data_IF_528193826780
#
_entry.id   IF_528193826780
#
_cell.length_a   1.000
_cell.length_b   1.000
_cell.length_c   1.000
_cell.angle_alpha   90.00
_cell.angle_beta   90.00
_cell.angle_gamma   90.00
#
_symmetry.space_group_name_H-M   'P 1'
#
loop_
_entity.id
_entity.type
_entity.pdbx_description
1 polymer ?
#
# COMPACT_ATOMS: atom_id res chain seq x y z
N UNK A 1 7.05 26.50 -31.69
CA UNK A 1 5.23 25.69 -31.26
C UNK A 1 5.78 24.95 -30.89
N UNK A 2 6.41 24.40 -29.34
CA UNK A 2 6.38 22.94 -28.71
C UNK A 2 5.47 22.95 -27.31
N UNK A 3 4.20 23.28 -28.05
CA UNK A 3 3.16 23.38 -26.64
C UNK A 3 3.01 21.67 -26.13
N UNK A 4 4.38 20.91 -24.87
CA UNK A 4 3.88 19.95 -24.20
C UNK A 4 3.16 20.66 -23.15
N UNK A 5 2.04 20.61 -23.09
CA UNK A 5 0.99 20.85 -21.73
C UNK A 5 1.99 19.85 -20.91
N UNK A 6 2.28 20.17 -19.64
CA UNK A 6 2.46 19.19 -18.56
C UNK A 6 0.85 18.49 -18.48
N UNK A 7 1.08 16.61 -18.92
CA UNK A 7 0.42 15.83 -18.56
C UNK A 7 -0.41 16.02 -16.98
N UNK A 8 -1.43 16.61 -16.94
CA UNK A 8 -2.03 15.87 -15.21
C UNK A 8 -1.41 15.55 -14.41
N UNK A 9 -0.70 16.33 -13.38
CA UNK A 9 0.74 16.04 -12.64
C UNK A 9 -0.48 14.35 -12.22
N UNK A 10 0.87 13.16 -12.18
CA UNK A 10 0.73 11.89 -11.68
C UNK A 10 0.76 12.42 -9.72
N UNK A 11 -0.41 12.54 -9.40
CA UNK A 11 -0.32 12.39 -7.90
C UNK A 11 0.71 11.77 -7.37
N UNK A 12 1.92 12.49 -7.03
CA UNK A 12 3.47 11.40 -6.77
C UNK A 12 2.91 10.38 -5.41
N UNK A 13 2.48 9.60 -5.29
CA UNK A 13 2.64 8.70 -4.25
C UNK A 13 4.04 8.66 -3.76
N UNK A 14 4.64 9.44 -2.48
CA UNK A 14 6.02 9.77 -1.96
C UNK A 14 6.12 9.30 -0.52
N UNK A 15 6.91 10.11 0.10
CA UNK A 15 7.48 9.68 1.41
C UNK A 15 6.69 9.80 2.60
N UNK A 16 5.67 10.91 2.19
CA UNK A 16 4.62 11.49 3.45
C UNK A 16 3.63 10.42 3.00
N UNK A 17 3.00 9.86 2.35
CA UNK A 17 2.54 8.54 2.36
C UNK A 17 2.80 7.29 3.21
N UNK A 18 3.95 6.71 2.82
CA UNK A 18 4.89 5.91 3.39
C UNK A 18 5.02 6.19 4.80
N UNK A 19 5.21 7.35 5.26
CA UNK A 19 5.14 7.84 6.75
C UNK A 19 3.71 7.55 6.99
N UNK A 20 2.64 7.91 6.77
CA UNK A 20 1.16 8.22 6.86
C UNK A 20 0.29 6.72 6.97
N UNK A 21 1.09 5.65 6.40
CA UNK A 21 1.00 4.23 6.45
C UNK A 21 1.61 3.74 7.88
N UNK A 22 2.94 4.47 8.27
CA UNK A 22 3.65 3.55 9.20
C UNK A 22 2.82 4.20 10.74
N UNK A 23 1.87 5.23 10.41
CA UNK A 23 1.78 5.85 11.67
C UNK A 23 0.62 5.41 11.57
N UNK A 24 -0.63 4.96 10.83
CA UNK A 24 -1.81 4.01 10.52
C UNK A 24 -1.86 2.91 11.19
N UNK A 25 -0.84 2.17 10.81
CA UNK A 25 -0.26 0.97 11.53
C UNK A 25 -0.21 0.85 12.97
N UNK A 26 0.66 2.20 13.31
CA UNK A 26 0.96 2.04 14.98
C UNK A 26 -0.25 2.38 15.41
N UNK A 27 -1.16 3.12 15.09
CA UNK A 27 -2.30 3.54 15.47
C UNK A 27 -3.25 2.17 15.56
N UNK A 28 -3.00 1.29 15.20
CA UNK A 28 -3.50 -0.11 15.22
C UNK A 28 -4.53 -0.31 13.67
N UNK A 29 -4.75 0.26 12.90
CA UNK A 29 -5.31 0.20 11.49
C UNK A 29 -4.70 -1.49 10.99
N UNK A 30 -5.35 -1.91 10.24
CA UNK A 30 -4.83 -3.35 10.00
C UNK A 30 -4.29 -2.74 8.18
N UNK A 31 -4.24 -3.46 7.39
CA UNK A 31 -3.48 -2.91 6.41
C UNK A 31 -4.39 -3.06 4.79
N UNK A 32 -5.81 -3.85 5.40
CA UNK A 32 -6.76 -3.54 4.30
C UNK A 32 -7.56 -2.02 4.31
N UNK A 33 -7.39 -1.66 5.72
CA UNK A 33 -8.01 -0.56 6.23
C UNK A 33 -7.40 0.48 5.92
N UNK A 34 -5.72 0.39 5.87
CA UNK A 34 -4.85 1.31 5.58
C UNK A 34 -5.05 1.29 3.82
N UNK A 35 -5.27 0.85 3.44
CA UNK A 35 -4.93 0.84 1.40
C UNK A 35 -6.33 1.45 1.35
N UNK A 36 -7.57 1.40 1.87
CA UNK A 36 -8.99 2.02 1.81
C UNK A 36 -8.56 3.32 1.78
N UNK A 37 -7.82 3.73 3.02
CA UNK A 37 -7.50 5.23 3.45
C UNK A 37 -6.87 5.99 2.25
N UNK A 38 -5.65 4.89 1.90
CA UNK A 38 -5.31 5.17 0.74
C UNK A 38 -5.84 5.86 -0.72
N UNK A 39 -6.89 4.93 -0.90
CA UNK A 39 -7.57 4.70 -1.95
C UNK A 39 -8.06 6.47 -1.88
N UNK A 40 -8.93 6.17 -0.42
CA UNK A 40 -9.87 7.61 -0.67
C UNK A 40 -8.88 8.81 -0.76
N UNK A 41 -7.70 8.89 0.02
CA UNK A 41 -6.65 10.17 -0.32
C UNK A 41 -6.61 10.40 -1.57
N UNK A 42 -6.16 9.18 -2.38
CA UNK A 42 -5.44 9.11 -4.00
C UNK A 42 -6.15 8.05 -4.60
N UNK A 43 -7.18 9.05 -5.23
CA UNK A 43 -8.46 7.96 -5.88
C UNK A 43 -7.89 7.25 -7.08
N UNK A 44 -6.51 8.01 -7.56
CA UNK A 44 -6.37 7.55 -9.04
C UNK A 44 -4.86 6.88 -9.32
N UNK A 45 -4.86 6.33 -7.67
CA UNK A 45 -3.67 4.99 -7.52
C UNK A 45 -3.93 4.09 -8.00
N UNK A 46 -2.48 3.56 -8.37
CA UNK A 46 -2.70 2.69 -9.58
C UNK A 46 -2.19 0.77 -8.08
N UNK A 47 -2.38 0.17 -8.42
CA UNK A 47 -2.21 -0.93 -7.84
C UNK A 47 -0.53 -1.40 -7.35
N UNK A 48 0.37 -1.24 -8.67
CA UNK A 48 1.50 -0.87 -8.09
C UNK A 48 2.22 -0.05 -7.29
N UNK A 49 1.63 1.63 -7.32
CA UNK A 49 2.08 2.17 -6.27
C UNK A 49 1.05 1.96 -4.92
N UNK A 50 0.35 1.34 -4.87
CA UNK A 50 -0.17 0.68 -3.79
C UNK A 50 0.57 -0.36 -3.03
N UNK A 51 1.66 -0.92 -3.72
CA UNK A 51 1.99 -2.03 -3.60
C UNK A 51 3.77 -1.45 -2.77
N UNK A 52 3.94 -0.33 -4.12
CA UNK A 52 5.93 0.15 -3.74
C UNK A 52 5.04 1.01 -2.01
N UNK A 53 4.44 1.61 -1.80
CA UNK A 53 4.53 2.10 -0.62
C UNK A 53 4.00 1.22 0.28
N UNK A 54 3.48 -0.21 0.44
CA UNK A 54 3.39 -0.87 1.89
C UNK A 54 4.56 -1.49 1.54
N UNK A 55 5.36 -2.04 0.42
CA UNK A 55 6.63 -2.10 0.07
C UNK A 55 7.55 -1.49 1.34
N UNK A 56 7.56 -0.15 0.86
CA UNK A 56 8.19 0.51 1.18
C UNK A 56 8.54 1.09 3.12
N UNK A 57 7.26 1.22 3.24
CA UNK A 57 6.78 1.08 4.32
C UNK A 57 7.12 0.41 5.79
N UNK A 58 6.90 -0.63 5.17
CA UNK A 58 7.65 -2.18 5.95
C UNK A 58 8.38 -2.92 6.05
N UNK A 59 9.38 -2.34 4.70
CA UNK A 59 10.34 -2.97 4.23
C UNK A 59 10.72 -4.03 3.50
N UNK A 60 8.85 -4.58 3.20
CA UNK A 60 8.94 -6.09 2.76
C UNK A 60 9.65 -6.13 1.41
N UNK A 61 9.51 -7.60 1.06
CA UNK A 61 10.05 -7.70 -0.28
C UNK A 61 8.92 -7.56 -1.59
N UNK A 62 9.31 -7.13 -2.62
CA UNK A 62 8.10 -7.35 -3.48
C UNK A 62 7.14 -8.46 -3.62
N UNK A 63 7.77 -9.72 -3.60
CA UNK A 63 6.34 -11.08 -3.47
C UNK A 63 5.85 -10.95 -2.28
N UNK A 64 5.43 -9.80 -1.16
CA UNK A 64 5.09 -10.30 -0.21
C UNK A 64 3.78 -9.09 -0.10
N UNK A 65 3.98 -8.10 -0.81
CA UNK A 65 3.23 -7.22 -1.52
C UNK A 65 2.02 -7.46 -2.76
N UNK A 66 2.76 -8.54 -3.42
CA UNK A 66 1.48 -9.09 -4.88
C UNK A 66 0.27 -9.13 -4.20
N UNK A 67 -0.06 -9.92 -2.82
CA UNK A 67 -1.44 -10.38 -2.56
C UNK A 67 -2.42 -8.82 -3.23
N UNK A 68 -1.67 -7.36 -2.59
CA UNK A 68 -2.70 -7.01 -3.05
C UNK A 68 -3.06 -6.85 -4.15
N UNK A 69 -2.57 -7.06 -5.52
CA UNK A 69 -3.12 -7.04 -6.74
C UNK A 69 -4.42 -8.07 -6.87
N UNK A 70 -4.82 -8.67 -6.21
CA UNK A 70 -5.89 -9.80 -5.78
C UNK A 70 -7.08 -9.00 -5.12
N UNK A 71 -6.39 -8.19 -3.70
CA UNK A 71 -7.22 -6.98 -3.46
C UNK A 71 -7.85 -5.94 -3.95
N UNK A 72 -9.49 -5.90 -4.07
CA UNK A 72 -10.18 -4.52 -4.21
C UNK A 72 -11.12 -3.72 -2.72
N UNK A 73 -10.64 -2.64 -3.33
CA UNK A 73 -11.30 -2.15 -1.89
C UNK A 73 -13.24 -2.11 -2.21
N UNK A 74 -14.06 -2.74 -2.98
CA UNK A 74 -15.32 -2.97 -2.87
C UNK A 74 -15.40 -4.08 -2.49
N UNK A 75 -14.99 -4.71 -2.52
CA UNK A 75 -15.35 -6.67 -2.09
C UNK A 75 -15.12 -6.94 -3.13
N UNK A 76 -14.65 -6.66 -4.46
CA UNK A 76 -14.95 -7.53 -5.89
C UNK A 76 -13.48 -8.31 -5.91
N UNK A 77 -13.08 -7.71 -5.25
CA UNK A 77 -11.28 -8.67 -5.28
C UNK A 77 -11.46 -10.24 -4.94
N UNK A 78 -10.07 -11.14 -5.67
CA UNK A 78 -10.39 -12.80 -5.03
C UNK A 78 -10.07 -12.43 -3.93
N UNK A 79 -9.55 -11.75 -2.90
CA UNK A 79 -8.74 -11.47 -2.04
C UNK A 79 -9.96 -10.56 -1.06
N UNK A 80 -10.14 -11.17 0.45
CA UNK A 80 -11.19 -10.27 0.79
C UNK A 80 -10.53 -9.66 2.10
N UNK A 81 -10.88 -8.84 3.02
CA UNK A 81 -9.97 -7.96 3.46
C UNK A 81 -9.73 -8.51 4.53
N UNK A 82 -10.11 -9.51 5.55
CA UNK A 82 -9.88 -10.72 6.20
C UNK A 82 -8.24 -11.34 5.60
N UNK A 83 -8.56 -11.76 4.57
CA UNK A 83 -7.71 -12.59 3.67
C UNK A 83 -6.14 -11.88 3.77
N UNK A 84 -5.76 -10.45 2.98
CA UNK A 84 -5.37 -9.46 2.86
C UNK A 84 -4.46 -9.40 4.51
N UNK A 85 -5.52 -8.91 4.90
CA UNK A 85 -4.59 -8.51 6.55
C UNK A 85 -3.81 -10.08 6.86
N UNK A 86 -4.91 -10.96 6.95
CA UNK A 86 -3.76 -12.18 7.60
C UNK A 86 -2.50 -12.29 6.89
N UNK A 87 -2.52 -12.09 5.60
CA UNK A 87 -1.09 -12.14 5.04
C UNK A 87 -0.47 -11.07 4.96
N UNK A 88 -0.65 -10.40 5.07
CA UNK A 88 0.33 -8.63 5.37
C UNK A 88 0.55 -9.04 7.07
N UNK A 89 -0.17 -9.06 7.52
CA UNK A 89 0.20 -9.21 9.10
C UNK A 89 1.31 -9.69 9.77
N UNK A 90 1.13 -11.48 8.81
CA UNK A 90 2.04 -11.86 9.24
C UNK A 90 3.49 -11.69 8.44
N UNK A 91 3.31 -11.22 7.21
CA UNK A 91 4.85 -10.76 6.82
C UNK A 91 5.27 -9.49 7.54
N UNK A 92 4.53 -8.30 7.53
CA UNK A 92 4.98 -7.65 8.75
C UNK A 92 5.71 -8.06 9.97
N UNK A 93 4.96 -8.89 10.52
CA UNK A 93 5.71 -9.76 11.47
C UNK A 93 7.15 -10.07 11.04
N UNK A 94 6.73 -11.23 10.48
CA UNK A 94 8.09 -12.06 10.27
C UNK A 94 9.18 -10.76 9.84
N UNK A 95 9.28 -9.96 9.24
CA UNK A 95 10.17 -8.98 8.82
C UNK A 95 10.84 -8.15 9.88
N UNK A 96 9.57 -7.79 10.83
CA UNK A 96 10.00 -7.21 12.02
C UNK A 96 10.86 -7.97 12.98
N UNK A 97 10.45 -9.06 13.20
CA UNK A 97 11.39 -10.17 14.06
C UNK A 97 12.42 -10.82 13.50
N UNK A 98 12.76 -10.55 11.70
CA UNK A 98 13.89 -10.99 11.37
C UNK A 98 15.16 -9.92 11.53
N UNK A 99 14.76 -9.12 12.26
CA UNK A 99 15.89 -7.89 12.00
C UNK A 99 16.86 -7.41 11.36
N UNK A 100 16.35 -7.32 10.56
CA UNK A 100 17.03 -7.26 9.10
C UNK A 100 16.80 -5.72 9.33
N UNK A 101 17.28 -4.50 9.29
CA UNK A 101 17.56 -3.05 8.91
C UNK A 101 17.05 -2.67 7.61
#
# INVERSE_FOLDING_TARGET
MNDRDPMPGKQEIGERTIALVIQMHQWGLTPSRILREIIRLYPNVSTPELMDVMRSAFSLPYPAVQCIGGWWADGTGELSDTDLDAFLVEEISRHYRSGTP
#
